data_IF_844901295322
#
_entry.id   IF_844901295322
#
_cell.length_a   1.000
_cell.length_b   1.000
_cell.length_c   1.000
_cell.angle_alpha   90.00
_cell.angle_beta   90.00
_cell.angle_gamma   90.00
#
_symmetry.space_group_name_H-M   'P 1'
#
loop_
_entity.id
_entity.type
_entity.pdbx_description
1 polymer ?
#
# COMPACT_ATOMS: atom_id res chain seq x y z
N UNK A 1 -7.42 -14.26 -11.31
CA UNK A 1 -6.51 -13.59 -9.86
C UNK A 1 -5.82 -12.44 -11.45
N UNK A 2 -6.58 -11.02 -10.84
CA UNK A 2 -5.71 -9.89 -11.48
C UNK A 2 -4.26 -10.28 -10.68
N UNK A 3 -3.06 -9.39 -11.67
CA UNK A 3 -1.77 -9.05 -11.14
C UNK A 3 -1.72 -8.20 -11.37
N UNK A 4 -0.90 -7.43 -11.06
CA UNK A 4 -0.36 -5.75 -11.13
C UNK A 4 1.10 -5.94 -10.68
N UNK A 5 2.08 -5.26 -10.74
CA UNK A 5 3.55 -4.87 -10.27
C UNK A 5 3.34 -3.33 -10.38
N UNK A 6 4.74 -3.09 -9.28
CA UNK A 6 5.28 -1.87 -9.00
C UNK A 6 6.32 -1.56 -9.97
N UNK A 7 6.88 -0.84 -10.14
CA UNK A 7 8.54 -0.07 -10.88
C UNK A 7 9.45 -1.07 -10.83
N UNK A 8 10.42 -1.38 -11.17
CA UNK A 8 11.42 -1.66 -11.15
C UNK A 8 12.47 -0.84 -12.09
N UNK A 9 13.53 -0.98 -11.25
CA UNK A 9 15.14 -0.65 -12.12
C UNK A 9 15.23 -0.99 -13.53
N UNK A 10 15.02 -2.12 -13.50
CA UNK A 10 15.03 -2.45 -15.32
C UNK A 10 14.01 -2.13 -16.37
N UNK A 11 13.18 -1.53 -15.28
CA UNK A 11 11.93 -1.19 -16.60
C UNK A 11 12.13 0.20 -17.15
N UNK A 12 11.94 0.30 -18.46
CA UNK A 12 11.92 0.99 -19.09
C UNK A 12 12.08 2.76 -18.30
N UNK A 13 12.50 3.77 -18.42
CA UNK A 13 12.31 5.36 -17.80
C UNK A 13 10.54 5.82 -18.95
N UNK A 14 10.78 5.83 -20.01
CA UNK A 14 9.62 6.54 -20.47
C UNK A 14 8.45 5.78 -20.42
N UNK A 15 7.61 6.55 -20.18
CA UNK A 15 5.88 6.12 -19.79
C UNK A 15 5.64 4.82 -20.17
N UNK A 16 5.23 5.77 -21.29
CA UNK A 16 4.80 4.48 -22.26
C UNK A 16 5.41 3.12 -22.73
N UNK A 17 6.88 3.26 -22.47
CA UNK A 17 7.46 1.50 -22.75
C UNK A 17 7.50 1.17 -21.55
N UNK A 18 7.33 1.87 -20.88
CA UNK A 18 7.17 0.99 -19.97
C UNK A 18 5.90 0.28 -19.36
N UNK A 19 4.80 0.89 -20.11
CA UNK A 19 3.27 0.48 -19.98
C UNK A 19 3.37 -0.84 -21.18
N UNK A 20 4.39 -0.51 -22.28
CA UNK A 20 4.34 -1.56 -23.01
C UNK A 20 5.01 -2.96 -22.67
N UNK A 21 6.09 -2.72 -21.70
CA UNK A 21 6.71 -3.75 -21.65
C UNK A 21 6.27 -4.23 -20.07
N UNK A 22 5.31 -3.55 -19.38
CA UNK A 22 4.20 -4.68 -18.33
C UNK A 22 3.61 -5.07 -18.96
N UNK A 23 2.84 -4.91 -19.93
CA UNK A 23 1.91 -5.80 -20.38
C UNK A 23 2.07 -6.64 -20.85
N UNK A 24 3.61 -6.58 -21.86
CA UNK A 24 4.24 -7.92 -22.55
C UNK A 24 4.94 -9.04 -21.71
N UNK A 25 4.99 -8.77 -20.46
CA UNK A 25 5.37 -9.47 -19.40
C UNK A 25 4.13 -10.12 -18.97
N UNK A 26 2.83 -10.10 -18.97
CA UNK A 26 1.34 -10.32 -18.57
C UNK A 26 1.18 -9.98 -17.80
N UNK A 27 1.43 -8.81 -17.26
CA UNK A 27 0.91 -8.07 -15.77
C UNK A 27 -0.54 -7.52 -16.47
N UNK A 28 -1.99 -7.71 -15.37
CA UNK A 28 -2.72 -7.30 -15.43
C UNK A 28 -2.85 -5.73 -15.00
N UNK A 29 -1.95 -5.18 -14.47
CA UNK A 29 -2.32 -3.84 -14.16
C UNK A 29 -0.68 -3.49 -13.65
N UNK A 30 -0.69 -1.98 -13.27
CA UNK A 30 0.72 -1.02 -12.84
C UNK A 30 0.37 -0.50 -11.02
N UNK A 31 0.80 -0.59 -10.09
CA UNK A 31 1.30 0.19 -8.94
C UNK A 31 1.91 1.26 -9.47
N UNK A 32 1.48 2.55 -9.51
CA UNK A 32 2.29 3.66 -9.81
C UNK A 32 3.01 4.57 -9.00
N UNK A 33 3.85 4.92 -9.09
CA UNK A 33 4.53 6.04 -7.66
C UNK A 33 3.77 7.40 -8.15
N UNK A 34 3.16 7.67 -6.88
CA UNK A 34 2.41 8.87 -7.19
C UNK A 34 2.39 10.23 -7.43
N UNK A 35 3.89 10.52 -7.14
CA UNK A 35 4.31 11.74 -7.96
C UNK A 35 4.08 11.71 -9.60
N UNK A 36 5.35 10.23 -9.84
CA UNK A 36 4.62 10.02 -11.35
C UNK A 36 3.82 10.21 -12.07
N UNK A 37 2.33 9.19 -11.50
CA UNK A 37 0.97 9.71 -11.71
C UNK A 37 0.72 11.30 -12.03
N UNK A 38 0.59 12.42 -10.71
CA UNK A 38 0.26 13.68 -10.48
C UNK A 38 1.83 14.65 -11.57
N UNK A 39 2.65 14.21 -11.94
CA UNK A 39 3.19 15.46 -12.57
C UNK A 39 3.36 15.19 -14.02
N UNK A 40 2.81 13.60 -14.30
CA UNK A 40 2.76 13.09 -15.99
C UNK A 40 1.41 12.37 -16.48
N UNK A 41 0.45 12.74 -15.62
CA UNK A 41 -0.98 12.62 -15.84
C UNK A 41 -1.41 12.50 -17.46
N UNK A 42 -1.29 13.56 -18.24
CA UNK A 42 -1.56 13.49 -19.44
C UNK A 42 -0.91 12.11 -20.22
N UNK A 43 0.40 11.71 -19.95
CA UNK A 43 1.47 10.81 -20.22
C UNK A 43 1.07 9.51 -20.03
N UNK A 44 0.62 9.65 -18.89
CA UNK A 44 -0.21 8.00 -18.21
C UNK A 44 -1.44 7.61 -18.97
N UNK A 45 -2.31 8.52 -18.94
CA UNK A 45 -3.88 8.42 -19.43
C UNK A 45 -3.25 8.10 -20.95
N UNK A 46 -2.33 8.50 -21.74
CA UNK A 46 -2.05 8.32 -22.98
C UNK A 46 -1.39 6.82 -23.73
N UNK A 47 -0.69 6.21 -22.07
CA UNK A 47 0.15 5.38 -22.39
C UNK A 47 -1.15 3.93 -21.70
N UNK A 48 -1.85 4.12 -20.75
CA UNK A 48 -3.36 3.44 -20.78
C UNK A 48 -4.33 3.22 -21.83
N UNK A 49 -4.09 4.33 -22.62
CA UNK A 49 -5.32 4.08 -23.87
C UNK A 49 -4.31 3.44 -24.82
N UNK A 50 -3.16 3.23 -25.12
CA UNK A 50 -2.43 2.79 -25.90
C UNK A 50 -2.01 1.68 -25.77
N UNK A 51 -2.01 1.24 -24.29
CA UNK A 51 -1.62 -0.77 -24.04
C UNK A 51 -2.82 -1.11 -23.51
N UNK A 52 -3.93 -0.87 -23.01
CA UNK A 52 -4.58 -1.27 -22.30
C UNK A 52 -4.49 -1.65 -21.24
N UNK A 53 -3.31 -1.03 -20.48
CA UNK A 53 -2.91 -1.45 -19.15
C UNK A 53 -3.47 -0.27 -17.95
N UNK A 54 -4.03 -0.96 -16.61
CA UNK A 54 -4.68 -0.19 -16.17
C UNK A 54 -3.82 0.10 -15.32
N UNK A 55 -4.09 1.34 -14.78
CA UNK A 55 -3.34 1.85 -13.49
C UNK A 55 -4.47 1.42 -12.17
N UNK A 56 -3.60 0.75 -11.33
CA UNK A 56 -4.23 -0.02 -10.14
C UNK A 56 -4.69 0.85 -9.42
N UNK A 57 -3.23 1.48 -8.99
CA UNK A 57 -3.24 1.55 -7.42
C UNK A 57 -2.09 2.62 -7.51
N UNK A 58 -1.76 3.51 -6.33
CA UNK A 58 -0.46 4.12 -6.30
C UNK A 58 -0.06 3.80 -5.19
N UNK A 59 1.46 4.06 -4.93
CA UNK A 59 1.87 3.82 -3.68
C UNK A 59 3.41 5.11 -3.62
N UNK A 60 3.41 5.26 -2.52
CA UNK A 60 4.51 6.52 -2.19
C UNK A 60 4.05 7.88 -3.14
N UNK A 61 5.31 8.60 -3.48
CA UNK A 61 4.98 9.40 -4.35
C UNK A 61 4.68 11.03 -3.28
N UNK A 62 4.89 10.83 -2.09
CA UNK A 62 4.29 11.88 -1.23
C UNK A 62 5.37 12.21 -0.01
N UNK A 63 5.71 13.73 0.50
CA UNK A 63 6.45 14.04 1.71
C UNK A 63 6.03 14.22 2.40
N UNK A 64 5.92 13.18 3.57
CA UNK A 64 5.60 13.44 5.01
C UNK A 64 4.32 12.47 5.10
N UNK A 65 4.50 11.49 6.70
CA UNK A 65 3.71 10.62 6.64
C UNK A 65 2.46 10.90 7.36
N UNK A 66 1.30 9.82 7.33
CA UNK A 66 -0.10 10.37 7.70
C UNK A 66 0.08 9.93 9.62
N UNK A 67 1.26 9.72 9.86
CA UNK A 67 1.54 9.55 11.46
C UNK A 67 2.89 10.36 11.55
N UNK A 68 3.34 11.29 10.86
CA UNK A 68 4.59 11.70 10.91
C UNK A 68 4.78 12.85 12.50
N UNK A 69 5.79 12.65 12.40
CA UNK A 69 6.00 13.26 14.02
C UNK A 69 6.04 15.18 13.88
N UNK A 70 6.73 15.25 12.17
CA UNK A 70 6.34 16.92 12.85
C UNK A 70 4.91 17.27 11.55
N UNK A 71 4.10 17.74 12.34
CA UNK A 71 2.80 18.32 12.17
C UNK A 71 2.99 18.94 10.09
N UNK A 72 3.94 19.87 10.39
CA UNK A 72 4.03 20.57 8.73
C UNK A 72 4.34 19.32 8.07
N UNK A 73 4.86 18.52 7.71
CA UNK A 73 5.13 17.44 6.86
C UNK A 73 4.33 16.62 7.61
N UNK A 74 3.45 15.92 8.12
CA UNK A 74 2.00 15.45 7.99
C UNK A 74 0.82 16.49 7.13
N UNK A 75 0.69 17.44 7.25
CA UNK A 75 -0.20 18.23 6.48
C UNK A 75 0.26 18.62 5.00
N UNK A 76 1.30 19.02 4.64
CA UNK A 76 1.72 18.49 3.64
C UNK A 76 1.78 17.48 2.61
N UNK A 77 2.11 16.27 3.25
CA UNK A 77 1.69 14.66 2.55
C UNK A 77 0.58 14.67 2.66
N UNK A 78 -0.46 14.85 3.79
CA UNK A 78 -2.00 15.01 3.06
C UNK A 78 -2.88 15.61 2.41
N UNK A 79 -1.96 17.20 1.96
CA UNK A 79 -2.19 17.99 0.62
C UNK A 79 -1.64 17.18 -0.40
N UNK A 80 -0.25 16.10 -0.68
CA UNK A 80 0.33 15.94 -1.63
C UNK A 80 -0.67 14.06 -1.95
N UNK A 81 -1.15 13.32 -1.04
CA UNK A 81 -2.22 12.11 -0.76
C UNK A 81 -3.30 12.72 -1.86
N UNK A 82 -4.32 13.88 -1.46
CA UNK A 82 -5.06 14.53 -1.82
C UNK A 82 -5.00 14.35 -3.36
N UNK A 83 -3.89 14.77 -4.05
CA UNK A 83 -4.02 15.09 -4.96
C UNK A 83 -3.47 13.73 -5.76
N UNK A 84 -2.72 13.26 -5.07
CA UNK A 84 -2.57 11.65 -6.08
C UNK A 84 -3.87 11.02 -5.67
N UNK A 85 -4.95 11.14 -5.26
CA UNK A 85 -6.41 10.55 -4.84
C UNK A 85 -7.26 11.20 -6.01
N UNK A 86 -6.96 12.63 -6.27
CA UNK A 86 -7.90 12.78 -7.49
C UNK A 86 -7.32 13.11 -8.91
N UNK A 87 -5.69 12.14 -8.80
CA UNK A 87 -5.05 12.40 -10.00
C UNK A 87 -5.68 10.47 -10.45
N UNK A 88 -5.87 9.77 -9.37
CA UNK A 88 -6.42 8.66 -9.44
C UNK A 88 -7.26 8.41 -9.88
N UNK A 89 -8.41 8.87 -9.24
CA UNK A 89 -9.85 8.82 -10.21
C UNK A 89 -10.14 9.71 -11.51
N UNK A 90 -9.10 10.50 -12.23
CA UNK A 90 -8.61 11.00 -13.46
C UNK A 90 -8.26 10.12 -14.37
N UNK A 91 -7.45 8.35 -13.85
CA UNK A 91 -6.77 7.70 -14.46
C UNK A 91 -7.98 6.37 -14.43
N UNK A 92 -8.42 6.31 -13.55
CA UNK A 92 -9.72 5.09 -13.19
C UNK A 92 -8.74 3.86 -12.45
N UNK A 93 -8.12 4.71 -11.19
CA UNK A 93 -7.26 3.74 -10.51
C UNK A 93 -8.18 3.66 -9.31
N UNK A 94 -7.68 2.98 -8.48
CA UNK A 94 -8.73 2.01 -7.07
C UNK A 94 -8.46 3.36 -5.50
N UNK A 95 -7.31 3.60 -5.79
CA UNK A 95 -6.55 4.24 -4.10
C UNK A 95 -5.43 4.16 -4.47
N UNK A 96 -4.96 4.71 -3.10
CA UNK A 96 -3.40 4.98 -2.76
C UNK A 96 -3.11 3.90 -1.30
N UNK A 97 -1.89 3.42 -1.55
CA UNK A 97 -1.75 2.58 -0.23
C UNK A 97 -0.62 3.39 0.11
N UNK A 98 -0.98 3.37 1.76
CA UNK A 98 -0.12 4.45 2.83
C UNK A 98 -0.03 3.44 4.18
N UNK A 99 1.60 3.41 4.40
CA UNK A 99 1.72 3.16 6.03
C UNK A 99 1.75 3.96 6.60
N UNK A 100 1.38 4.04 8.31
CA UNK A 100 1.14 4.89 9.05
C UNK A 100 2.32 5.77 9.12
N UNK A 101 3.77 5.24 8.68
CA UNK A 101 4.82 6.08 8.12
C UNK A 101 5.72 5.12 8.10
N UNK A 102 7.10 4.93 6.87
CA UNK A 102 8.17 4.55 6.72
C UNK A 102 9.47 5.15 7.24
N UNK A 103 10.59 4.02 7.59
CA UNK A 103 11.83 4.58 7.90
C UNK A 103 11.87 5.53 9.17
N UNK A 104 11.09 6.49 10.15
CA UNK A 104 11.25 7.34 10.44
C UNK A 104 11.43 7.08 12.04
N UNK A 105 10.88 5.79 12.54
CA UNK A 105 11.24 5.55 13.70
C UNK A 105 10.74 3.75 13.99
N UNK A 106 11.57 3.38 14.96
CA UNK A 106 11.39 1.44 15.12
C UNK A 106 11.56 1.61 16.83
N UNK A 107 10.54 0.63 17.86
CA UNK A 107 11.61 0.50 18.88
C UNK A 107 12.47 -0.91 19.06
N UNK A 108 12.81 -1.55 17.56
CA UNK A 108 13.82 -2.26 17.92
C UNK A 108 15.25 -2.12 17.05
N UNK A 109 15.08 -0.63 16.94
CA UNK A 109 16.59 -0.13 16.61
C UNK A 109 16.85 1.00 17.52
N UNK A 110 18.36 1.54 17.56
CA UNK A 110 18.20 3.03 18.59
C UNK A 110 17.84 3.90 17.33
N UNK A 111 17.55 5.05 18.03
CA UNK A 111 17.16 5.33 19.22
C UNK A 111 16.03 4.77 19.79
N UNK A 112 15.60 3.73 21.08
CA UNK A 112 14.90 2.84 21.68
C UNK A 112 13.54 3.82 22.40
N UNK A 113 13.57 5.33 22.43
CA UNK A 113 12.59 6.10 22.91
C UNK A 113 11.85 7.19 21.80
N UNK A 114 10.59 6.57 21.37
CA UNK A 114 9.84 7.35 20.89
C UNK A 114 10.02 8.90 21.44
N UNK A 115 9.93 9.97 20.24
CA UNK A 115 9.50 11.07 20.96
C UNK A 115 7.99 11.63 20.54
N UNK A 116 7.20 10.87 19.99
CA UNK A 116 5.69 11.09 20.53
C UNK A 116 5.19 9.78 21.33
N UNK A 117 4.07 9.98 22.29
CA UNK A 117 3.24 8.77 23.53
C UNK A 117 2.60 7.93 22.34
N UNK A 118 2.52 6.85 22.39
CA UNK A 118 1.10 5.72 21.83
C UNK A 118 -0.27 6.98 21.89
N UNK A 119 -0.24 7.79 22.50
CA UNK A 119 -1.81 8.26 22.69
C UNK A 119 -1.96 9.29 21.51
N UNK A 120 -0.44 10.02 21.24
CA UNK A 120 -0.25 11.13 20.11
C UNK A 120 -0.06 10.30 18.78
N UNK A 121 0.60 9.25 18.99
CA UNK A 121 0.67 8.47 17.47
C UNK A 121 -0.63 8.11 16.88
N UNK A 122 -1.80 7.84 17.90
CA UNK A 122 -3.35 7.13 18.01
C UNK A 122 -3.63 8.40 17.18
N UNK A 123 -3.68 9.41 17.54
CA UNK A 123 -4.59 10.71 17.39
C UNK A 123 -3.86 11.23 16.16
N UNK A 124 -2.23 11.44 15.70
CA UNK A 124 -2.66 11.80 14.61
C UNK A 124 -2.35 11.27 13.61
N UNK A 125 -2.34 9.68 13.57
CA UNK A 125 -2.94 8.84 12.31
C UNK A 125 -4.47 8.96 12.55
N UNK A 126 -5.32 8.70 13.28
CA UNK A 126 -6.79 8.71 13.21
C UNK A 126 -7.08 10.21 12.95
N UNK A 127 -6.61 11.27 13.09
CA UNK A 127 -6.40 12.73 12.55
C UNK A 127 -6.80 12.74 10.84
N UNK A 128 -5.54 12.25 10.32
CA UNK A 128 -5.36 11.90 9.08
C UNK A 128 -5.94 11.14 8.60
N UNK A 129 -6.51 10.22 8.72
CA UNK A 129 -7.58 8.55 8.22
C UNK A 129 -8.77 9.52 8.03
N UNK A 130 -9.07 10.54 9.23
CA UNK A 130 -10.49 11.18 8.87
C UNK A 130 -10.76 12.30 7.76
N UNK A 131 -9.49 12.96 7.55
CA UNK A 131 -9.33 13.99 6.71
C UNK A 131 -9.12 13.06 5.58
N UNK A 132 -8.41 12.11 5.38
CA UNK A 132 -8.64 11.06 4.17
C UNK A 132 -9.89 10.61 3.70
N UNK A 133 -10.76 10.08 4.51
CA UNK A 133 -11.56 9.64 4.33
C UNK A 133 -12.52 10.35 3.56
N UNK A 134 -12.51 11.44 3.75
CA UNK A 134 -13.68 12.96 3.02
C UNK A 134 -13.21 13.08 1.60
N UNK A 135 -11.89 12.70 1.43
CA UNK A 135 -11.32 13.22 0.01
C UNK A 135 -11.61 12.00 -0.87
N UNK A 136 -11.27 10.62 -0.06
CA UNK A 136 -11.50 8.85 -0.71
C UNK A 136 -12.98 8.64 -1.36
N UNK A 137 -13.52 9.53 -0.78
CA UNK A 137 -15.40 9.39 -0.61
C UNK A 137 -15.83 10.65 -1.76
N UNK A 138 -15.10 11.77 -1.60
CA UNK A 138 -15.34 12.63 -2.95
C UNK A 138 -14.76 12.33 -4.18
N UNK A 139 -13.72 11.79 -4.31
CA UNK A 139 -12.86 11.15 -5.64
C UNK A 139 -13.41 9.97 -5.72
N UNK A 140 -14.09 9.25 -5.21
CA UNK A 140 -14.66 7.74 -5.80
C UNK A 140 -13.14 6.73 -5.40
N UNK A 141 -12.46 7.09 -4.57
CA UNK A 141 -11.46 6.11 -4.27
C UNK A 141 -11.05 5.40 -2.91
N UNK A 142 -9.72 4.95 -2.68
CA UNK A 142 -10.27 4.26 -1.25
C UNK A 142 -8.54 4.21 -0.82
N UNK A 143 -8.43 4.86 0.42
CA UNK A 143 -7.19 4.71 1.13
C UNK A 143 -6.82 3.38 1.20
N UNK A 144 -5.83 2.82 1.50
CA UNK A 144 -5.18 1.32 1.72
C UNK A 144 -3.90 1.45 2.69
N UNK A 145 -4.57 1.02 4.10
CA UNK A 145 -3.71 1.31 5.11
C UNK A 145 -3.04 -0.02 5.40
N UNK A 146 -1.88 0.28 5.23
CA UNK A 146 -0.48 -0.78 5.34
C UNK A 146 -0.24 -0.98 6.69
N UNK A 147 0.15 -2.15 7.44
CA UNK A 147 0.91 -2.27 8.11
C UNK A 147 2.18 -2.64 7.97
N UNK A 148 3.06 -2.27 8.51
CA UNK A 148 4.54 -2.47 7.97
C UNK A 148 5.22 -3.27 9.29
N UNK A 149 6.20 -4.05 9.00
CA UNK A 149 7.09 -4.69 10.06
C UNK A 149 7.90 -3.55 11.01
N UNK A 150 7.72 -4.24 12.27
CA UNK A 150 8.21 -3.91 13.13
C UNK A 150 9.63 -2.92 13.37
N UNK A 151 10.30 -3.21 12.44
CA UNK A 151 11.54 -2.29 11.89
C UNK A 151 11.16 -0.88 10.32
N UNK A 152 10.47 -0.78 10.59
CA UNK A 152 9.91 -0.13 8.88
C UNK A 152 9.00 0.86 9.88
N UNK A 153 7.96 0.66 10.32
CA UNK A 153 6.99 1.12 11.61
C UNK A 153 7.07 0.82 12.80
N UNK A 154 6.45 1.72 14.21
CA UNK A 154 6.33 1.63 15.10
C UNK A 154 4.55 1.70 15.59
N UNK A 155 3.95 2.07 14.53
CA UNK A 155 2.76 2.24 14.90
C UNK A 155 1.68 1.45 14.33
N UNK A 156 1.94 0.55 13.43
CA UNK A 156 0.44 -0.36 12.79
C UNK A 156 1.57 -1.43 12.16
N UNK A 157 1.53 -3.24 12.76
CA UNK A 157 2.44 -4.08 12.19
C UNK A 157 1.36 -5.14 12.00
N UNK A 158 0.52 -5.22 12.09
CA UNK A 158 -0.10 -6.47 11.98
C UNK A 158 -2.21 -5.45 11.15
N UNK A 159 -2.01 -7.00 10.60
CA UNK A 159 -3.69 -6.39 9.92
C UNK A 159 -4.92 -6.27 11.24
N UNK A 160 -5.17 -6.85 12.44
CA UNK A 160 -5.75 -5.90 13.48
C UNK A 160 -5.42 -4.53 13.79
N UNK A 161 -3.82 -4.43 13.76
CA UNK A 161 -3.81 -2.64 13.90
C UNK A 161 -4.45 -1.93 12.65
N UNK A 162 -4.52 -2.21 11.53
CA UNK A 162 -5.25 -1.34 10.82
C UNK A 162 -6.74 -1.45 11.01
N UNK A 163 -7.77 -2.40 11.47
CA UNK A 163 -8.55 -2.40 11.44
C UNK A 163 -9.09 -1.74 12.74
N UNK A 164 -8.51 -1.93 13.82
CA UNK A 164 -8.93 -0.55 14.94
C UNK A 164 -9.14 0.64 14.60
N UNK A 165 -8.14 1.02 13.57
CA UNK A 165 -7.98 2.73 13.22
C UNK A 165 -9.61 2.79 12.41
N UNK A 166 -9.60 1.66 11.43
CA UNK A 166 -11.12 1.57 10.44
C UNK A 166 -12.17 1.79 11.24
N UNK A 167 -12.77 0.41 12.00
CA UNK A 167 -13.61 0.44 12.87
C UNK A 167 -14.05 1.50 13.67
N UNK A 168 -12.78 2.13 14.54
CA UNK A 168 -12.96 2.69 15.65
C UNK A 168 -13.31 4.45 14.86
N UNK A 169 -12.58 4.08 13.91
CA UNK A 169 -13.21 5.51 12.85
C UNK A 169 -14.40 5.58 12.11
N UNK A 170 -15.54 4.53 12.61
CA UNK A 170 -16.62 4.05 11.63
C UNK A 170 -15.80 4.86 9.80
N UNK A 171 -14.58 4.36 9.33
CA UNK A 171 -14.15 5.05 8.20
C UNK A 171 -14.74 3.88 7.20
N UNK A 172 -15.32 4.22 6.07
CA UNK A 172 -16.00 3.77 4.56
C UNK A 172 -15.11 3.72 3.25
N UNK A 173 -14.22 4.43 3.37
CA UNK A 173 -13.12 4.94 2.00
C UNK A 173 -11.60 4.29 2.95
N UNK A 174 -11.91 3.88 3.64
CA UNK A 174 -10.37 3.24 3.93
C UNK A 174 -10.49 1.69 3.92
N UNK A 175 -9.36 0.61 3.86
CA UNK A 175 -9.34 -0.87 3.60
C UNK A 175 -8.05 -0.88 3.91
N UNK A 176 -8.06 -2.11 4.62
CA UNK A 176 -7.09 -2.38 4.65
C UNK A 176 -5.88 -3.25 3.82
N UNK A 177 -4.67 -3.23 3.18
CA UNK A 177 -3.95 -4.06 2.80
C UNK A 177 -3.07 -5.07 3.19
N UNK A 178 -3.14 -5.97 3.30
CA UNK A 178 -2.32 -7.29 3.57
C UNK A 178 -1.10 -7.55 3.07
N UNK A 179 0.41 -7.01 3.34
CA UNK A 179 1.64 -7.21 2.33
C UNK A 179 2.12 -8.43 3.56
N UNK A 180 2.39 -9.58 2.04
CA UNK A 180 2.92 -10.55 2.98
C UNK A 180 4.37 -10.86 3.02
N UNK A 181 5.08 -10.21 3.10
CA UNK A 181 6.44 -10.02 3.77
C UNK A 181 6.12 -9.43 5.31
N UNK A 182 5.50 -8.50 5.31
CA UNK A 182 5.53 -7.74 6.43
C UNK A 182 4.28 -8.80 7.56
N UNK A 183 3.32 -9.44 7.18
CA UNK A 183 2.46 -10.72 7.78
C UNK A 183 3.64 -11.57 8.23
N UNK A 184 4.45 -12.09 7.28
CA UNK A 184 4.97 -12.80 7.70
C UNK A 184 6.31 -12.88 8.90
N UNK A 185 6.41 -11.41 9.24
CA UNK A 185 7.58 -11.10 10.71
C UNK A 185 6.31 -10.72 11.49
N UNK A 186 5.43 -10.34 11.44
CA UNK A 186 4.21 -9.38 12.23
C UNK A 186 2.71 -10.56 12.63
N UNK A 187 2.68 -10.88 11.43
CA UNK A 187 1.43 -12.29 11.99
C UNK A 187 1.84 -13.67 12.49
N UNK A 188 0.92 -14.03 13.69
CA UNK A 188 1.14 -15.00 14.15
C UNK A 188 0.48 -16.51 12.90
N UNK A 189 -0.46 -16.29 12.03
CA UNK A 189 -0.67 -16.95 11.21
C UNK A 189 -0.85 -16.18 9.74
N UNK A 190 -0.86 -16.13 8.70
CA UNK A 190 -1.44 -15.34 8.18
C UNK A 190 -2.77 -15.66 7.22
N UNK A 191 -2.81 -16.80 6.92
CA UNK A 191 -4.52 -17.35 6.64
C UNK A 191 -5.36 -16.76 7.53
N UNK A 192 -5.22 -16.68 8.91
CA UNK A 192 -6.02 -16.91 10.00
C UNK A 192 -6.13 -15.22 10.03
N UNK A 193 -5.65 -14.37 10.05
CA UNK A 193 -4.76 -12.77 9.55
C UNK A 193 -6.08 -12.79 8.31
N UNK A 194 -5.34 -12.78 7.19
CA UNK A 194 -6.52 -12.45 6.20
C UNK A 194 -8.04 -13.23 6.13
N UNK A 195 -8.36 -14.21 6.98
CA UNK A 195 -9.60 -14.62 6.89
C UNK A 195 -10.55 -13.46 7.90
N UNK A 196 -9.71 -13.15 9.08
CA UNK A 196 -10.58 -12.50 10.02
C UNK A 196 -10.55 -10.92 9.66
N UNK A 197 -9.85 -10.34 9.03
CA UNK A 197 -9.94 -9.09 8.25
C UNK A 197 -10.59 -9.07 6.75
N UNK A 198 -11.34 -10.54 6.71
CA UNK A 198 -11.96 -10.56 5.30
C UNK A 198 -12.50 -9.34 4.70
N UNK A 199 -13.49 -8.76 5.27
CA UNK A 199 -14.47 -7.89 5.18
C UNK A 199 -13.96 -5.88 4.92
N UNK A 200 -12.57 -6.19 5.59
CA UNK A 200 -11.60 -4.80 5.63
C UNK A 200 -10.23 -4.77 4.17
N UNK A 201 -10.55 -6.14 3.92
CA UNK A 201 -9.40 -6.41 2.87
C UNK A 201 -9.45 -5.90 1.76
N UNK A 202 -8.50 -4.82 1.15
CA UNK A 202 -8.99 -4.08 -0.35
C UNK A 202 -7.91 -4.40 -0.82
N UNK A 203 -6.93 -4.57 -0.67
CA UNK A 203 -5.58 -5.11 -1.24
C UNK A 203 -4.29 -5.98 -0.73
N UNK A 204 -3.85 -6.29 -1.82
CA UNK A 204 -2.72 -7.14 -1.31
C UNK A 204 -1.14 -6.98 -1.86
N UNK A 205 -0.15 -6.94 -1.44
CA UNK A 205 1.22 -7.16 -1.85
C UNK A 205 1.87 -8.49 -1.41
N UNK A 206 2.25 -9.02 -2.24
CA UNK A 206 3.38 -9.87 -2.42
C UNK A 206 4.36 -9.99 -2.65
N UNK A 207 5.70 -10.46 -2.44
CA UNK A 207 7.02 -10.37 -2.29
C UNK A 207 7.94 -11.52 -2.16
N UNK A 208 8.82 -11.80 -2.67
CA UNK A 208 9.88 -13.14 -2.51
C UNK A 208 10.11 -12.91 -0.43
N UNK A 209 9.82 -14.05 0.21
CA UNK A 209 9.98 -14.04 1.53
C UNK A 209 11.57 -14.45 2.19
N UNK A 210 12.63 -13.90 2.11
CA UNK A 210 13.58 -14.50 3.32
C UNK A 210 13.08 -15.29 4.35
N UNK A 211 13.01 -16.58 4.46
CA UNK A 211 12.90 -17.52 5.28
C UNK A 211 13.37 -16.79 6.79
N UNK A 212 12.57 -16.41 7.64
CA UNK A 212 12.47 -15.69 9.06
C UNK A 212 12.04 -16.34 9.96
N UNK A 213 12.81 -17.11 10.93
CA UNK A 213 12.58 -18.45 11.87
C UNK A 213 12.09 -19.56 11.50
N UNK A 214 12.58 -20.23 10.47
CA UNK A 214 12.13 -21.10 9.99
C UNK A 214 10.91 -20.99 9.45
N UNK A 215 10.15 -20.44 9.11
CA UNK A 215 8.82 -20.43 8.47
C UNK A 215 9.29 -20.12 6.94
N UNK A 216 9.40 -21.04 5.63
CA UNK A 216 9.16 -20.81 4.85
C UNK A 216 7.67 -21.16 4.23
N UNK A 217 6.61 -19.85 3.86
CA UNK A 217 5.39 -19.80 3.72
C UNK A 217 5.60 -20.59 1.95
N UNK A 218 4.73 -22.05 2.12
CA UNK A 218 4.44 -22.28 0.77
C UNK A 218 3.58 -21.83 -0.01
N UNK A 219 4.15 -21.89 -1.55
CA UNK A 219 2.99 -21.06 -2.56
C UNK A 219 2.15 -21.22 -2.43
N UNK A 220 1.94 -22.92 -1.81
CA UNK A 220 0.38 -23.16 -1.72
C UNK A 220 -0.23 -22.68 -0.81
N UNK A 221 0.55 -22.12 0.81
CA UNK A 221 -0.64 -21.06 0.82
C UNK A 221 -0.69 -20.07 0.54
N UNK A 222 -0.05 -18.79 -0.04
CA UNK A 222 -0.19 -18.03 -0.70
C UNK A 222 -1.34 -18.15 -1.78
N UNK A 223 -1.52 -19.50 -2.62
CA UNK A 223 -2.64 -19.55 -3.50
C UNK A 223 -3.79 -20.17 -2.47
N UNK A 224 -3.86 -20.61 -1.72
CA UNK A 224 -4.63 -20.99 -0.43
C UNK A 224 -5.70 -20.14 -0.12
N UNK A 225 -4.44 -19.16 0.48
CA UNK A 225 -5.06 -17.43 1.12
C UNK A 225 -5.39 -16.51 -0.13
N UNK A 226 -4.79 -16.91 -1.96
CA UNK A 226 -5.20 -16.16 -2.85
C UNK A 226 -7.09 -16.67 -3.36
N UNK A 227 -7.18 -18.05 -3.22
CA UNK A 227 -8.47 -18.58 -3.03
C UNK A 227 -9.68 -18.15 -2.24
N UNK A 228 -8.98 -18.16 -0.59
CA UNK A 228 -9.97 -17.39 -0.07
C UNK A 228 -10.27 -16.11 -0.52
N UNK A 229 -9.51 -15.61 -0.76
CA UNK A 229 -9.64 -14.02 -1.43
C UNK A 229 -10.43 -13.94 -2.44
N UNK A 230 -10.29 -14.32 -3.57
CA UNK A 230 -10.76 -14.50 -4.83
C UNK A 230 -12.31 -14.54 -4.91
N UNK A 231 -12.91 -15.30 -3.91
CA UNK A 231 -14.14 -14.93 -3.75
C UNK A 231 -14.58 -13.67 -2.99
N UNK A 232 -14.15 -12.95 -3.07
CA UNK A 232 -14.42 -11.81 -2.13
C UNK A 232 -13.89 -9.92 -3.31
N UNK A 233 -13.48 -10.50 -4.61
CA UNK A 233 -14.01 -8.98 -5.24
C UNK A 233 -12.05 -8.35 -5.31
N UNK A 234 -11.46 -8.88 -4.29
CA UNK A 234 -10.23 -7.87 -4.26
C UNK A 234 -9.16 -7.74 -5.53
N UNK A 235 -8.67 -6.45 -5.31
CA UNK A 235 -7.43 -6.74 -6.74
C UNK A 235 -5.79 -7.41 -5.83
N UNK A 236 -5.37 -7.56 -6.38
CA UNK A 236 -3.82 -8.19 -5.86
C UNK A 236 -2.51 -7.60 -6.73
N UNK A 237 -1.89 -7.08 -6.07
CA UNK A 237 -0.83 -6.21 -6.81
C UNK A 237 0.36 -7.36 -6.08
N UNK A 238 1.83 -7.65 -6.98
CA UNK A 238 2.40 -8.46 -6.81
C UNK A 238 4.15 -7.25 -6.67
N UNK A 239 4.32 -7.16 -5.46
CA UNK A 239 5.90 -6.10 -5.07
C UNK A 239 6.46 -7.03 -5.59
N UNK A 240 7.33 -7.52 -6.86
CA UNK A 240 8.00 -7.65 -6.34
C UNK A 240 9.60 -7.28 -6.32
N UNK A 241 10.11 -7.60 -5.12
CA UNK A 241 11.32 -6.68 -4.40
C UNK A 241 12.60 -7.86 -5.35
N UNK A 242 13.00 -7.69 -6.49
CA UNK A 242 14.14 -8.08 -7.30
C UNK A 242 15.76 -7.53 -6.24
N UNK A 243 15.70 -8.36 -5.99
CA UNK A 243 17.80 -8.20 -5.08
C UNK A 243 18.42 -8.69 -6.46
N UNK A 244 18.48 -7.52 -7.22
CA UNK A 244 19.83 -7.46 -8.37
C UNK A 244 20.68 -7.70 -7.73
N UNK A 245 21.63 -9.03 -8.06
CA UNK A 245 22.53 -10.15 -7.07
C UNK A 245 23.84 -8.60 -8.00
N UNK A 246 24.92 -8.33 -7.79
CA UNK A 246 25.59 -7.34 -7.88
C UNK A 246 27.08 -8.62 -8.43
#
# INVERSE_FOLDING_TARGET
MKIATQNQAFFPENILEKFRYIKAMGFDGFEIDGRLLVEHLEEVKAAINATGLPVTTACGGYDGWIGDFIEERRLNGLSQITRILEALAEVGGKGIVVPAAWGMFTFRLPPMKAPRSLAGDRKAVSESLRYLEDVAARTGTTVFLEPLNRYQDHMINTLADARRYIVEGALKHVRIIGDFYHMNIEEDNLCAALHDNRDLLGHVHIAEMISYKGKVIDYKEIYNSAVLLWGMGGAFTVMLLFRIES
#
